data_IF_999955261543
#
_entry.id   IF_999955261543
#
_cell.length_a   1.000
_cell.length_b   1.000
_cell.length_c   1.000
_cell.angle_alpha   90.00
_cell.angle_beta   90.00
_cell.angle_gamma   90.00
#
_symmetry.space_group_name_H-M   'P 1'
#
loop_
_entity.id
_entity.type
_entity.pdbx_description
1 polymer ?
#
# COMPACT_ATOMS: atom_id res chain seq x y z
N UNK A 1 14.41 5.69 -9.67
CA UNK A 1 14.70 4.74 -8.31
C UNK A 1 14.95 3.63 -8.78
N UNK A 2 15.28 2.69 -7.95
CA UNK A 2 15.65 1.30 -8.09
C UNK A 2 14.88 0.61 -6.51
N UNK A 3 13.77 -0.52 -5.92
CA UNK A 3 13.82 -0.82 -5.00
C UNK A 3 14.36 -1.85 -4.25
N UNK A 4 15.15 -2.18 -3.18
CA UNK A 4 16.19 -2.83 -2.55
C UNK A 4 15.21 -3.92 -1.59
N UNK A 5 13.90 -3.70 -1.35
CA UNK A 5 13.37 -4.27 -0.45
C UNK A 5 12.15 -3.78 0.00
N UNK A 6 11.07 -4.81 -0.08
CA UNK A 6 9.51 -4.46 0.52
C UNK A 6 9.55 -5.34 1.85
N UNK A 7 8.59 -4.83 2.88
CA UNK A 7 8.35 -5.53 4.51
C UNK A 7 6.95 -5.05 3.98
N UNK A 8 6.01 -6.12 4.05
CA UNK A 8 4.64 -5.90 3.64
C UNK A 8 3.81 -6.57 4.64
N UNK A 9 2.80 -6.17 5.64
CA UNK A 9 1.76 -6.36 6.92
C UNK A 9 0.44 -6.34 5.83
N UNK A 10 -0.42 -7.13 5.90
CA UNK A 10 -1.76 -7.25 5.30
C UNK A 10 -2.56 -7.89 6.50
N UNK A 11 -3.51 -6.74 7.01
CA UNK A 11 -4.72 -7.53 8.25
C UNK A 11 -6.04 -7.55 7.19
N UNK A 12 -6.84 -8.63 7.02
CA UNK A 12 -7.64 -8.75 6.26
C UNK A 12 -9.09 -8.68 7.43
N UNK A 13 -10.34 -8.40 6.79
CA UNK A 13 -11.41 -8.18 7.91
C UNK A 13 -12.12 -8.73 7.10
N UNK A 14 -12.37 -10.39 7.30
CA UNK A 14 -13.57 -11.44 7.11
C UNK A 14 -14.70 -11.41 7.57
N UNK A 15 -15.92 -11.62 7.58
CA UNK A 15 -17.06 -11.51 7.97
C UNK A 15 -16.99 -12.82 8.97
N UNK A 16 -16.44 -13.80 8.78
CA UNK A 16 -16.66 -15.40 9.06
C UNK A 16 -15.64 -14.60 10.86
N UNK A 17 -14.65 -13.75 10.63
CA UNK A 17 -13.99 -13.56 11.92
C UNK A 17 -14.51 -13.29 13.19
N UNK A 18 -14.18 -13.22 14.39
CA UNK A 18 -14.89 -12.56 15.48
C UNK A 18 -14.27 -11.24 15.34
N UNK A 19 -15.30 -10.67 15.86
CA UNK A 19 -14.81 -9.08 16.12
C UNK A 19 -14.76 -8.00 14.86
N UNK A 20 -15.18 -8.75 13.80
CA UNK A 20 -15.51 -7.94 12.40
C UNK A 20 -16.54 -7.45 12.43
N UNK A 21 -16.76 -5.87 12.37
CA UNK A 21 -18.28 -5.25 12.42
C UNK A 21 -18.49 -5.59 10.31
N UNK A 22 -19.51 -4.97 10.61
CA UNK A 22 -20.10 -4.93 9.29
C UNK A 22 -19.63 -4.08 8.12
N UNK A 23 -18.95 -3.01 9.24
CA UNK A 23 -18.39 -1.50 8.26
C UNK A 23 -17.22 -2.38 7.66
N UNK A 24 -16.72 -2.83 8.54
CA UNK A 24 -15.35 -3.55 8.34
C UNK A 24 -15.00 -5.12 7.34
N UNK A 25 -16.44 -5.58 7.44
CA UNK A 25 -16.43 -6.73 6.69
C UNK A 25 -16.18 -6.42 5.04
N UNK A 26 -14.94 -7.34 4.84
CA UNK A 26 -14.35 -7.72 2.91
C UNK A 26 -13.30 -6.22 2.50
N UNK A 27 -13.10 -5.83 4.32
CA UNK A 27 -11.68 -4.93 4.04
C UNK A 27 -10.47 -5.03 4.12
N UNK A 28 -9.10 -4.92 4.08
CA UNK A 28 -8.28 -5.06 4.11
C UNK A 28 -7.51 -3.33 5.26
N UNK A 29 -6.30 -3.71 6.16
CA UNK A 29 -5.02 -2.47 6.08
C UNK A 29 -4.13 -3.26 5.96
N UNK A 30 -3.39 -2.79 5.11
CA UNK A 30 -2.35 -2.42 4.44
C UNK A 30 -1.17 -1.25 5.37
N UNK A 31 0.32 -2.22 5.62
CA UNK A 31 1.49 -1.23 5.92
C UNK A 31 3.07 -1.62 4.84
N UNK A 32 3.16 -1.23 3.93
CA UNK A 32 4.67 -1.66 3.39
C UNK A 32 5.43 -0.36 3.65
N UNK A 33 6.69 -1.15 4.03
CA UNK A 33 7.91 -0.60 4.24
C UNK A 33 8.85 -0.62 3.18
N UNK A 34 9.31 0.42 2.33
CA UNK A 34 10.17 0.03 1.26
C UNK A 34 11.60 0.89 1.48
N UNK A 35 12.29 0.24 1.28
CA UNK A 35 14.22 0.61 0.58
C UNK A 35 14.41 0.76 -0.63
N UNK A 36 14.61 1.69 -0.84
CA UNK A 36 14.89 2.38 -2.09
C UNK A 36 15.86 3.12 -2.28
N UNK A 37 16.84 2.89 -3.82
CA UNK A 37 18.07 3.54 -3.94
C UNK A 37 17.55 4.79 -4.85
N UNK A 38 17.90 5.87 -5.02
CA UNK A 38 17.90 7.06 -5.52
C UNK A 38 18.91 7.39 -6.48
N UNK A 39 19.08 6.95 -7.57
CA UNK A 39 19.61 6.77 -9.01
C UNK A 39 19.63 8.46 -9.41
N UNK A 40 19.20 8.66 -9.10
CA UNK A 40 19.47 10.74 -9.79
C UNK A 40 18.53 11.53 -8.69
N UNK A 41 19.16 12.79 -8.23
CA UNK A 41 18.49 13.94 -7.70
C UNK A 41 16.94 13.81 -7.89
N UNK A 42 16.35 13.84 -6.64
CA UNK A 42 14.45 13.86 -7.22
C UNK A 42 13.86 14.28 -6.01
N UNK A 43 12.92 15.35 -5.53
CA UNK A 43 12.59 15.73 -4.84
C UNK A 43 10.54 14.61 -4.51
N UNK A 44 10.57 13.96 -5.51
CA UNK A 44 9.21 13.16 -5.55
C UNK A 44 9.78 11.83 -6.37
N UNK A 45 8.95 10.87 -5.84
CA UNK A 45 8.65 9.53 -5.59
C UNK A 45 7.86 8.71 -6.37
N UNK A 46 7.21 8.65 -7.78
CA UNK A 46 6.41 7.85 -8.02
C UNK A 46 6.13 6.32 -7.59
N UNK A 47 4.98 5.90 -7.49
CA UNK A 47 4.40 4.69 -6.94
C UNK A 47 3.39 4.47 -8.16
N UNK A 48 3.30 2.55 -7.84
CA UNK A 48 1.87 2.43 -8.51
C UNK A 48 0.98 1.95 -7.45
N UNK A 49 -0.34 2.42 -7.46
CA UNK A 49 -1.48 2.88 -6.60
C UNK A 49 -2.97 2.62 -7.28
N UNK A 50 -3.81 1.30 -6.98
CA UNK A 50 -4.46 1.48 -7.73
C UNK A 50 -5.74 0.35 -6.68
N UNK A 51 -7.03 1.23 -6.63
CA UNK A 51 -8.06 0.87 -5.82
C UNK A 51 -7.77 0.04 -4.29
N UNK A 52 -6.77 1.36 -3.94
CA UNK A 52 -6.95 1.10 -2.33
C UNK A 52 -6.63 2.92 -2.35
N UNK A 53 -6.77 3.29 -1.00
CA UNK A 53 -6.65 4.19 -0.25
C UNK A 53 -5.65 4.62 0.56
N UNK A 54 -4.79 5.80 0.76
CA UNK A 54 -3.77 5.93 1.56
C UNK A 54 -4.51 6.81 2.84
N UNK A 55 -4.09 6.36 3.74
CA UNK A 55 -4.19 6.96 5.05
C UNK A 55 -3.16 7.63 5.42
N UNK A 56 -1.83 7.28 5.19
CA UNK A 56 -0.52 7.89 6.16
C UNK A 56 0.56 7.53 4.72
N UNK A 57 1.36 8.58 4.96
CA UNK A 57 2.67 7.90 4.66
C UNK A 57 3.81 8.83 5.24
N UNK A 58 5.12 7.84 5.39
CA UNK A 58 6.34 8.13 5.86
C UNK A 58 7.85 8.06 4.85
N UNK A 59 8.50 9.32 5.11
CA UNK A 59 9.85 9.00 4.18
C UNK A 59 11.28 9.67 5.26
N UNK A 60 11.80 8.84 5.05
CA UNK A 60 13.41 8.71 5.80
C UNK A 60 14.25 8.68 5.33
N UNK A 61 16.06 9.46 5.83
CA UNK A 61 17.06 8.30 5.33
C UNK A 61 17.83 8.60 6.66
N UNK A 62 18.69 9.01 6.88
CA UNK A 62 19.10 9.21 8.36
C UNK A 62 18.51 10.31 8.93
N UNK A 63 17.60 11.26 8.44
CA UNK A 63 16.70 11.76 9.36
C UNK A 63 15.00 11.60 8.39
N UNK A 64 14.28 12.01 9.57
CA UNK A 64 13.15 12.64 8.41
C UNK A 64 12.81 13.41 7.16
N UNK A 65 12.30 12.76 6.45
CA UNK A 65 11.94 13.59 5.01
C UNK A 65 10.19 14.16 4.90
N UNK A 66 10.21 15.43 5.07
CA UNK A 66 8.70 15.79 5.29
C UNK A 66 8.35 15.06 4.04
N UNK A 67 6.51 14.62 3.50
CA UNK A 67 5.95 14.94 2.57
C UNK A 67 5.20 15.50 2.93
N UNK A 68 5.17 16.57 1.65
CA UNK A 68 4.44 17.59 1.51
C UNK A 68 3.08 17.56 0.71
N UNK A 69 3.07 16.72 -0.20
CA UNK A 69 1.86 16.65 -0.81
C UNK A 69 2.19 15.43 -1.59
N UNK A 70 0.66 14.25 -1.63
CA UNK A 70 0.60 13.56 -2.09
C UNK A 70 -0.77 13.77 -3.67
N UNK A 71 -0.28 13.68 -4.64
CA UNK A 71 -0.57 12.99 -6.22
C UNK A 71 -1.05 12.13 -6.94
N UNK A 72 -2.52 12.47 -7.22
CA UNK A 72 -2.87 11.17 -7.63
C UNK A 72 -3.17 11.02 -8.96
N UNK A 73 -2.43 10.35 -10.14
CA UNK A 73 -2.50 10.41 -11.12
C UNK A 73 -3.40 8.96 -11.48
N UNK A 74 -4.97 9.23 -11.97
CA UNK A 74 -6.06 8.14 -11.78
C UNK A 74 -5.63 7.30 -13.06
N UNK A 75 -5.09 8.16 -14.11
CA UNK A 75 -5.23 7.73 -15.58
C UNK A 75 -4.33 6.60 -15.31
N UNK A 76 -3.42 6.29 -14.77
CA UNK A 76 -1.58 5.82 -14.72
C UNK A 76 -1.43 4.87 -13.26
N UNK A 77 -2.96 4.72 -12.40
CA UNK A 77 -2.42 3.97 -11.29
C UNK A 77 -1.84 4.47 -10.63
N UNK A 78 -0.99 6.10 -10.58
CA UNK A 78 -0.10 6.26 -9.73
C UNK A 78 -0.20 6.87 -8.76
N UNK A 79 0.75 7.13 -7.72
CA UNK A 79 0.82 8.03 -6.37
C UNK A 79 2.33 8.37 -6.57
N UNK A 80 2.15 9.89 -6.34
CA UNK A 80 3.53 11.26 -6.40
C UNK A 80 3.30 11.27 -4.89
N UNK A 81 4.65 11.50 -4.38
CA UNK A 81 4.61 11.55 -3.07
C UNK A 81 5.87 12.79 -3.10
N UNK A 82 5.26 13.94 -2.82
CA UNK A 82 6.59 15.10 -2.79
C UNK A 82 6.93 15.78 -1.64
N UNK A 83 8.39 15.68 -1.67
CA UNK A 83 9.43 15.56 -0.68
C UNK A 83 9.71 16.99 -0.56
N UNK A 84 9.68 17.44 0.95
CA UNK A 84 10.15 19.09 0.73
C UNK A 84 11.43 19.30 0.58
N UNK A 85 12.47 18.26 0.60
CA UNK A 85 13.78 18.42 -0.74
C UNK A 85 14.13 17.92 -1.70
N UNK A 86 14.84 17.99 -2.21
CA UNK A 86 15.74 17.37 -3.45
C UNK A 86 16.48 16.11 -2.33
N UNK A 87 16.68 14.82 -2.63
CA UNK A 87 17.22 13.97 -2.29
C UNK A 87 18.47 13.66 -3.74
N UNK A 88 19.98 13.59 -3.09
CA UNK A 88 21.17 13.03 -4.08
C UNK A 88 21.20 11.97 -4.08
N UNK A 89 21.24 11.18 -5.67
CA UNK A 89 21.74 10.41 -5.86
C UNK A 89 22.42 9.47 -4.84
N UNK A 90 22.53 8.30 -4.72
CA UNK A 90 23.30 7.33 -4.54
C UNK A 90 23.13 7.43 -2.77
N UNK A 91 21.83 7.47 -2.80
CA UNK A 91 21.13 7.78 -1.14
C UNK A 91 19.99 6.50 -0.74
N UNK A 92 19.74 6.53 -0.03
CA UNK A 92 19.16 5.04 0.12
C UNK A 92 17.66 5.76 1.30
N UNK A 93 16.65 5.63 0.88
CA UNK A 93 14.86 5.78 1.26
C UNK A 93 14.80 4.87 1.89
N UNK A 94 13.92 5.28 3.17
CA UNK A 94 12.87 4.43 3.86
C UNK A 94 11.49 4.70 3.56
N UNK A 95 10.92 4.32 3.13
CA UNK A 95 9.55 4.89 3.14
C UNK A 95 8.50 3.84 3.26
N UNK A 96 7.82 4.55 4.05
CA UNK A 96 6.53 4.06 4.95
C UNK A 96 4.96 4.33 4.73
N UNK A 97 4.19 3.59 3.75
CA UNK A 97 2.77 3.72 3.63
C UNK A 97 2.00 2.72 4.37
N UNK A 98 0.88 3.26 4.57
CA UNK A 98 -0.10 2.93 5.65
C UNK A 98 -1.25 3.06 4.58
N UNK A 99 -2.11 1.70 4.09
CA UNK A 99 -3.48 2.05 2.90
C UNK A 99 -4.52 1.35 3.76
N UNK A 100 -5.71 1.59 3.03
CA UNK A 100 -6.74 0.58 3.60
C UNK A 100 -7.31 0.33 1.45
N UNK A 101 -8.68 -0.62 1.74
CA UNK A 101 -8.79 -0.75 0.51
C UNK A 101 -9.87 -2.33 0.66
N UNK A 102 -10.65 -2.58 0.04
CA UNK A 102 -11.81 -3.79 -0.44
C UNK A 102 -11.12 -4.85 -0.70
N UNK A 103 -11.91 -5.81 -0.34
CA UNK A 103 -11.69 -7.60 -0.62
C UNK A 103 -12.37 -7.68 -1.66
N UNK A 104 -12.36 -8.08 -3.07
CA UNK A 104 -13.17 -8.11 -4.54
C UNK A 104 -14.02 -9.48 -4.04
N UNK A 105 -15.05 -8.86 -4.24
CA UNK A 105 -16.11 -10.28 -4.21
C UNK A 105 -16.46 -10.74 -5.58
N UNK A 106 -16.22 -10.02 -6.63
CA UNK A 106 -16.99 -10.11 -8.20
C UNK A 106 -15.53 -10.56 -8.96
N UNK A 107 -14.45 -9.89 -8.69
CA UNK A 107 -13.33 -9.93 -9.34
C UNK A 107 -12.44 -10.67 -9.05
N UNK A 108 -11.07 -11.17 -10.25
CA UNK A 108 -10.56 -12.09 -9.96
C UNK A 108 -8.90 -11.98 -10.21
N UNK A 109 -8.76 -10.28 -9.49
CA UNK A 109 -7.25 -9.85 -10.03
C UNK A 109 -6.94 -8.88 -8.33
N UNK A 110 -5.93 -8.44 -7.95
CA UNK A 110 -5.89 -7.80 -6.71
C UNK A 110 -6.03 -8.86 -5.50
N UNK A 111 -5.96 -8.22 -4.50
CA UNK A 111 -6.68 -8.98 -3.04
C UNK A 111 -8.53 -9.19 -3.40
N UNK A 112 -8.27 -10.40 -3.48
CA UNK A 112 -10.10 -11.15 -3.56
C UNK A 112 -10.72 -12.13 -3.07
N UNK A 113 -11.68 -12.16 -2.20
CA UNK A 113 -12.25 -13.28 -2.11
C UNK A 113 -12.28 -14.69 -2.98
N UNK A 114 -12.51 -15.94 -2.44
CA UNK A 114 -12.36 -16.87 -3.18
C UNK A 114 -13.25 -18.10 -1.89
N UNK A 115 -14.05 -18.82 -2.46
CA UNK A 115 -14.99 -19.66 -1.33
C UNK A 115 -14.66 -20.70 -2.07
N UNK A 116 -14.90 -21.90 -0.90
CA UNK A 116 -14.96 -23.80 -1.39
C UNK A 116 -16.20 -24.23 -0.56
N UNK A 117 -16.41 -25.76 -1.53
CA UNK A 117 -17.43 -26.07 -0.20
C UNK A 117 -16.25 -27.39 0.26
N UNK A 118 -17.09 -27.41 1.63
CA UNK A 118 -16.46 -28.43 2.32
C UNK A 118 -16.87 -29.58 2.11
N UNK A 119 -16.34 -31.00 2.75
CA UNK A 119 -17.20 -32.24 2.91
C UNK A 119 -18.58 -32.63 3.06
N UNK A 120 -19.04 -31.21 4.01
CA UNK A 120 -20.17 -31.19 4.53
C UNK A 120 -21.39 -30.92 3.43
N UNK A 121 -20.86 -30.53 2.72
CA UNK A 121 -21.69 -29.46 1.32
C UNK A 121 -21.46 -28.14 1.87
N UNK A 122 -21.17 -27.25 3.08
CA UNK A 122 -21.15 -26.27 3.53
C UNK A 122 -19.77 -25.10 2.53
N UNK A 123 -20.58 -23.63 2.07
CA UNK A 123 -19.87 -23.03 1.02
C UNK A 123 -18.92 -22.57 2.45
N UNK A 124 -18.00 -22.30 2.67
CA UNK A 124 -16.81 -21.48 3.29
C UNK A 124 -15.99 -20.49 2.47
#
# INVERSE_FOLDING_TARGET
>A
MAPLSYDLTVKIYLPSYPDVSEREALTFDGQVEMVVDVLAPTNEIVLHMKEIELLRGQCSNSTEIPIEDFVYIEERDFLGLVLSKTVSAQQHLKIKLFYTGVIGSERLNGLYKTTYTDKSGKIK
#
